data_IF_192094771415
#
_entry.id   IF_192094771415
#
_cell.length_a   1.000
_cell.length_b   1.000
_cell.length_c   1.000
_cell.angle_alpha   90.00
_cell.angle_beta   90.00
_cell.angle_gamma   90.00
#
_symmetry.space_group_name_H-M   'P 1'
#
loop_
_entity.id
_entity.type
_entity.pdbx_description
1 polymer ?
#
# COMPACT_ATOMS: atom_id res chain seq x y z
N UNK A 1 1.68 34.45 26.76
CA UNK A 1 2.59 33.99 26.03
C UNK A 1 3.25 32.39 25.31
N UNK A 2 2.76 31.62 26.85
CA UNK A 2 3.58 30.09 26.96
C UNK A 2 2.61 29.02 26.31
N UNK A 3 1.58 29.32 26.01
CA UNK A 3 -0.10 28.26 25.55
C UNK A 3 -0.10 28.59 24.31
N UNK A 4 0.54 29.80 23.45
CA UNK A 4 0.76 29.82 21.80
C UNK A 4 1.79 29.28 20.93
N UNK A 5 2.71 28.27 21.87
CA UNK A 5 3.75 27.99 21.35
C UNK A 5 3.02 26.15 21.57
N UNK A 6 2.17 25.69 22.11
CA UNK A 6 1.92 24.42 22.32
C UNK A 6 1.13 24.04 21.15
N UNK A 7 0.03 25.24 20.45
CA UNK A 7 -0.65 24.75 19.81
C UNK A 7 -0.22 24.78 18.05
N UNK A 8 1.15 26.19 18.01
CA UNK A 8 1.78 25.59 17.12
C UNK A 8 2.63 24.76 16.66
N UNK A 9 2.93 24.06 17.78
CA UNK A 9 3.49 22.67 17.87
C UNK A 9 2.62 21.06 17.56
N UNK A 10 1.30 21.48 18.13
CA UNK A 10 0.38 20.63 17.68
C UNK A 10 -0.38 20.95 16.16
N UNK A 11 -0.30 21.20 15.22
CA UNK A 11 -0.30 21.93 14.04
C UNK A 11 0.61 21.66 13.05
N UNK A 12 2.04 21.29 13.92
CA UNK A 12 3.22 20.87 13.04
C UNK A 12 3.01 19.06 12.90
N UNK A 13 2.09 18.75 13.18
CA UNK A 13 2.12 16.82 13.40
C UNK A 13 1.04 16.34 12.77
N UNK A 14 1.14 16.98 11.72
CA UNK A 14 -0.20 16.57 10.54
C UNK A 14 0.64 16.27 9.25
N UNK A 15 1.50 16.52 8.86
CA UNK A 15 2.12 15.62 7.82
C UNK A 15 2.60 14.17 8.10
N UNK A 16 0.74 14.15 7.51
CA UNK A 16 0.47 12.43 6.83
C UNK A 16 1.21 11.84 5.91
N UNK A 17 2.30 10.80 6.43
CA UNK A 17 2.59 10.14 5.39
C UNK A 17 1.18 9.89 4.24
N UNK A 18 1.56 10.36 3.06
CA UNK A 18 0.44 9.96 1.70
C UNK A 18 0.75 8.31 1.53
N UNK A 19 -0.13 7.80 2.37
CA UNK A 19 -0.20 6.26 1.84
C UNK A 19 -0.57 5.78 0.48
N UNK A 20 0.19 5.24 -0.17
CA UNK A 20 0.46 5.06 -1.54
C UNK A 20 -0.92 4.09 -1.61
N UNK A 21 -1.00 2.83 -0.87
CA UNK A 21 -1.46 1.65 -0.68
C UNK A 21 -2.02 1.26 0.49
N UNK A 22 -4.13 1.45 -0.15
CA UNK A 22 -4.62 0.78 0.68
C UNK A 22 -5.30 -0.58 0.24
N UNK A 23 -6.05 -1.23 1.23
CA UNK A 23 -6.94 -2.36 1.35
C UNK A 23 -8.32 -2.14 1.45
N UNK A 24 -9.28 -2.83 0.96
CA UNK A 24 -10.36 -3.02 0.95
C UNK A 24 -10.61 -4.63 0.81
N UNK A 25 -11.75 -5.00 2.30
CA UNK A 25 -11.06 -4.26 3.61
C UNK A 25 -10.00 -4.03 4.28
N UNK A 26 -10.18 -2.61 4.92
CA UNK A 26 -8.66 -2.22 5.93
C UNK A 26 -8.23 -3.40 6.90
N UNK A 27 -9.04 -3.98 7.41
CA UNK A 27 -8.73 -5.34 8.32
C UNK A 27 -9.47 -6.20 7.88
N UNK A 28 -9.03 -6.70 7.05
CA UNK A 28 -9.13 -8.01 6.37
C UNK A 28 -8.79 -9.08 7.18
N UNK A 29 -9.67 -10.41 7.03
CA UNK A 29 -9.91 -11.80 7.82
C UNK A 29 -9.22 -12.99 6.63
N UNK A 30 -9.13 -13.80 7.40
CA UNK A 30 -9.15 -14.72 6.14
C UNK A 30 -10.20 -15.30 5.03
N UNK A 31 -11.08 -15.06 5.18
CA UNK A 31 -12.25 -15.37 4.93
C UNK A 31 -12.58 -14.09 3.23
N UNK A 32 -11.62 -13.20 3.77
CA UNK A 32 -12.47 -11.71 2.78
C UNK A 32 -11.82 -12.13 1.50
N UNK A 33 -12.23 -11.69 0.26
CA UNK A 33 -11.76 -11.06 -0.85
C UNK A 33 -10.92 -9.28 -0.50
N UNK A 34 -9.73 -9.21 -0.75
CA UNK A 34 -9.37 -8.29 -0.59
C UNK A 34 -8.65 -7.45 -1.78
N UNK A 35 -9.38 -5.90 -1.74
CA UNK A 35 -9.21 -5.27 -2.68
C UNK A 35 -7.75 -4.16 -3.02
N UNK A 36 -6.81 -4.19 -3.50
CA UNK A 36 -5.84 -3.95 -3.32
C UNK A 36 -5.55 -2.46 -4.35
N UNK A 37 -5.43 -1.18 -3.75
CA UNK A 37 -5.67 -0.02 -4.38
C UNK A 37 -4.29 0.96 -4.24
N UNK A 38 -3.62 0.91 -5.38
CA UNK A 38 -2.50 1.78 -5.36
C UNK A 38 -2.97 3.39 -5.91
N UNK A 39 -2.97 4.17 -5.04
CA UNK A 39 -2.72 5.82 -5.56
C UNK A 39 -1.61 6.22 -6.50
N UNK A 40 -1.13 5.91 -7.70
CA UNK A 40 0.22 6.54 -8.29
C UNK A 40 0.51 8.10 -7.94
N UNK A 41 -0.41 8.61 -7.58
CA UNK A 41 -0.01 10.52 -7.63
C UNK A 41 0.65 10.43 -5.91
N UNK A 42 0.47 9.62 -4.99
CA UNK A 42 0.80 9.48 -3.41
C UNK A 42 2.70 9.20 -3.39
N UNK A 43 2.92 9.09 -2.03
CA UNK A 43 4.35 8.70 -2.05
C UNK A 43 5.14 9.56 -2.39
N UNK A 44 6.29 8.38 -3.16
CA UNK A 44 7.77 9.80 -3.63
C UNK A 44 7.28 10.29 -5.17
N UNK A 45 5.91 9.84 -5.72
CA UNK A 45 5.60 11.27 -6.83
C UNK A 45 6.20 9.91 -7.67
N UNK A 46 7.23 9.37 -7.67
CA UNK A 46 7.74 8.56 -9.09
C UNK A 46 7.06 7.97 -10.34
N UNK A 47 5.58 7.52 -9.52
CA UNK A 47 4.39 6.91 -10.26
C UNK A 47 4.23 7.41 -10.95
N UNK A 48 3.73 9.25 -10.86
CA UNK A 48 2.92 10.30 -11.05
C UNK A 48 3.15 10.18 -12.59
N UNK A 49 1.53 10.02 -13.58
CA UNK A 49 1.58 10.18 -14.80
C UNK A 49 2.25 8.84 -15.76
N UNK A 50 2.62 7.77 -14.44
CA UNK A 50 2.76 6.52 -15.72
C UNK A 50 1.81 6.21 -15.97
N UNK A 51 1.59 5.48 -17.37
CA UNK A 51 0.68 5.10 -17.83
C UNK A 51 0.57 3.53 -18.70
N UNK A 52 1.60 2.99 -18.42
CA UNK A 52 1.55 1.67 -18.86
C UNK A 52 0.89 0.92 -17.80
N UNK A 53 0.92 -0.52 -17.74
CA UNK A 53 0.39 -1.59 -17.00
C UNK A 53 1.23 -1.67 -16.20
N UNK A 54 0.52 -1.80 -14.33
CA UNK A 54 1.33 -2.46 -13.09
C UNK A 54 0.73 -3.41 -12.76
N UNK A 55 1.96 -3.87 -11.82
CA UNK A 55 1.41 -5.03 -11.80
C UNK A 55 1.90 -4.89 -10.73
N UNK A 56 1.32 -6.02 -9.19
CA UNK A 56 1.69 -6.14 -7.65
C UNK A 56 2.18 -7.46 -7.66
N UNK A 57 3.70 -7.33 -6.73
CA UNK A 57 4.02 -9.00 -6.32
C UNK A 57 3.25 -8.73 -4.74
N UNK A 58 2.49 -10.33 -4.65
CA UNK A 58 1.49 -10.22 -3.86
C UNK A 58 1.48 -11.54 -3.16
N UNK A 59 1.77 -11.37 -1.55
CA UNK A 59 1.79 -12.74 -0.50
C UNK A 59 1.30 -12.65 0.26
N UNK A 60 1.33 -13.85 1.47
CA UNK A 60 0.34 -13.49 2.14
C UNK A 60 1.24 -14.18 3.76
N UNK A 61 1.43 -13.69 4.85
CA UNK A 61 2.08 -14.40 6.05
C UNK A 61 0.96 -14.92 6.71
N UNK A 62 0.97 -16.31 6.81
CA UNK A 62 0.08 -17.06 7.94
C UNK A 62 1.11 -17.63 9.09
N UNK A 63 -0.05 -18.22 10.21
CA UNK A 63 0.58 -19.33 11.16
C UNK A 63 1.59 -20.22 10.27
N UNK A 64 1.25 -20.83 8.99
CA UNK A 64 2.37 -21.50 8.42
C UNK A 64 3.57 -21.00 7.72
N UNK A 65 3.68 -19.86 7.96
CA UNK A 65 4.65 -19.15 7.28
C UNK A 65 5.90 -19.30 7.90
N UNK A 66 6.09 -19.51 9.04
CA UNK A 66 7.35 -19.56 10.06
C UNK A 66 7.79 -17.81 9.77
N UNK A 67 6.67 -16.84 9.76
CA UNK A 67 7.26 -15.28 9.94
C UNK A 67 7.98 -15.09 8.18
N UNK A 68 8.06 -16.05 7.41
CA UNK A 68 8.04 -15.47 6.22
C UNK A 68 7.08 -14.90 4.94
N UNK A 69 7.59 -14.35 4.43
CA UNK A 69 6.78 -13.66 2.83
C UNK A 69 6.47 -15.24 2.01
N UNK A 70 5.09 -15.74 2.31
CA UNK A 70 4.68 -17.07 1.53
C UNK A 70 2.92 -16.54 0.23
N UNK A 71 2.63 -17.88 -0.21
CA UNK A 71 1.44 -17.92 -0.71
C UNK A 71 1.78 -16.97 -2.16
N UNK A 72 2.81 -16.93 -2.06
CA UNK A 72 3.40 -15.71 -3.48
C UNK A 72 2.34 -15.93 -4.89
N UNK A 73 1.71 -15.44 -5.33
CA UNK A 73 1.29 -14.98 -7.17
C UNK A 73 2.59 -14.33 -7.90
N UNK A 74 3.01 -15.73 -8.15
CA UNK A 74 4.46 -15.46 -9.60
C UNK A 74 5.70 -15.28 -9.14
N UNK A 75 6.65 -15.42 -9.60
CA UNK A 75 7.71 -14.68 -9.28
C UNK A 75 7.98 -13.71 -9.74
N UNK A 76 8.73 -12.74 -8.62
CA UNK A 76 9.57 -11.34 -8.73
C UNK A 76 9.94 -10.88 -10.11
N UNK A 77 9.10 -10.16 -10.84
CA UNK A 77 9.69 -9.50 -12.15
C UNK A 77 9.31 -10.32 -13.47
N UNK A 78 8.40 -11.30 -13.08
CA UNK A 78 7.76 -12.28 -13.98
C UNK A 78 6.34 -11.56 -13.96
N UNK A 79 5.99 -10.75 -15.09
CA UNK A 79 4.85 -9.94 -15.10
C UNK A 79 3.76 -11.01 -15.99
N UNK A 80 3.99 -11.97 -16.21
CA UNK A 80 3.05 -13.38 -17.08
C UNK A 80 2.34 -13.83 -16.03
N UNK A 81 3.56 -13.99 -14.67
CA UNK A 81 2.08 -14.19 -13.71
C UNK A 81 1.37 -13.44 -12.50
N UNK A 82 1.71 -12.27 -12.57
CA UNK A 82 1.77 -11.41 -11.40
C UNK A 82 0.04 -10.63 -11.70
N UNK A 83 -0.49 -10.48 -10.58
CA UNK A 83 -1.22 -9.59 -10.73
C UNK A 83 -1.44 -8.33 -11.26
N UNK A 84 -2.30 -8.39 -12.46
CA UNK A 84 -1.47 -6.91 -13.00
C UNK A 84 -2.83 -5.77 -12.04
N UNK A 85 -2.39 -4.39 -12.10
CA UNK A 85 -3.59 -3.20 -11.74
C UNK A 85 -4.66 -2.80 -12.82
N UNK A 86 -5.72 -2.88 -12.49
CA UNK A 86 -6.80 -2.10 -13.63
C UNK A 86 -7.04 -0.65 -12.97
N UNK A 87 -6.56 -0.02 -13.77
CA UNK A 87 -7.17 2.01 -13.96
C UNK A 87 -8.52 2.10 -13.84
N UNK A 88 -8.62 2.99 -12.64
CA UNK A 88 -9.73 3.39 -12.41
C UNK A 88 -10.13 4.79 -12.87
#
# INVERSE_FOLDING_TARGET
>A
MKQLIAAGWLLLATALFAQPVVTVPEFATENDSIKIIFDATQGGGGMAGYTGTLYTHTGVITNLSGGQWAHVIGSWGNNSTQPSLTRI
#
